data_IF_429516295118
#
_entry.id   IF_429516295118
#
_cell.length_a   1.000
_cell.length_b   1.000
_cell.length_c   1.000
_cell.angle_alpha   90.00
_cell.angle_beta   90.00
_cell.angle_gamma   90.00
#
_symmetry.space_group_name_H-M   'P 1'
#
loop_
_entity.id
_entity.type
_entity.pdbx_description
1 polymer ?
#
# COMPACT_ATOMS: atom_id res chain seq x y z
N UNK A 1 2.35 18.78 20.55
CA UNK A 1 2.43 18.80 19.04
C UNK A 1 1.91 17.16 18.79
N UNK A 2 1.89 16.68 18.22
CA UNK A 2 1.55 15.67 17.43
C UNK A 2 2.71 14.85 16.92
N UNK A 3 3.15 13.23 17.97
CA UNK A 3 4.19 12.83 17.15
C UNK A 3 4.49 12.47 15.40
N UNK A 4 5.75 12.42 15.58
CA UNK A 4 5.86 12.78 13.65
C UNK A 4 4.66 11.51 12.44
N UNK A 5 4.17 10.19 13.51
CA UNK A 5 3.85 9.37 12.87
C UNK A 5 2.97 9.08 13.57
N UNK A 6 1.34 7.85 12.82
CA UNK A 6 0.70 7.61 13.83
C UNK A 6 0.57 6.05 14.00
N UNK A 7 -0.83 5.57 14.80
CA UNK A 7 -0.22 4.15 15.20
C UNK A 7 0.73 3.81 16.32
N UNK A 8 0.63 4.83 17.27
CA UNK A 8 1.21 4.30 18.50
C UNK A 8 1.26 3.60 19.38
N UNK A 9 2.19 2.48 19.17
CA UNK A 9 2.07 1.38 20.54
C UNK A 9 2.69 1.43 21.82
N UNK A 10 3.47 2.47 21.80
CA UNK A 10 4.11 2.19 23.40
C UNK A 10 4.58 3.52 23.47
N UNK A 11 4.54 3.93 25.09
CA UNK A 11 4.93 5.50 25.00
C UNK A 11 6.40 5.33 26.37
N UNK A 12 7.00 5.16 26.61
CA UNK A 12 7.98 5.29 27.79
C UNK A 12 8.11 6.87 28.02
N UNK A 13 8.17 7.46 29.91
CA UNK A 13 8.82 8.29 29.77
C UNK A 13 9.61 7.93 31.31
N UNK A 14 10.65 9.07 31.15
CA UNK A 14 11.49 9.05 31.99
C UNK A 14 11.31 9.24 33.85
N UNK A 15 11.41 8.23 34.50
CA UNK A 15 10.64 8.50 35.90
C UNK A 15 11.97 9.45 36.66
N UNK A 16 13.05 10.09 36.37
CA UNK A 16 13.88 10.79 36.93
C UNK A 16 13.37 12.24 36.16
N UNK A 17 12.79 12.60 34.56
CA UNK A 17 12.64 13.85 34.05
C UNK A 17 11.82 13.53 33.23
N UNK A 18 10.83 14.07 33.72
CA UNK A 18 9.37 13.83 32.30
C UNK A 18 9.22 14.33 31.49
N UNK A 19 10.39 15.37 31.34
CA UNK A 19 10.79 16.15 29.85
C UNK A 19 11.17 15.01 29.11
N UNK A 20 11.72 14.59 29.14
CA UNK A 20 12.21 13.34 28.38
C UNK A 20 11.11 12.26 28.11
N UNK A 21 11.25 11.43 26.94
CA UNK A 21 9.92 10.45 26.75
C UNK A 21 10.49 9.51 25.23
N UNK A 22 10.42 8.51 25.20
CA UNK A 22 10.36 8.04 23.75
C UNK A 22 8.72 7.58 23.57
N UNK A 23 9.03 7.57 22.15
CA UNK A 23 7.40 6.86 21.50
C UNK A 23 7.89 5.96 20.66
N UNK A 24 7.18 4.89 20.24
CA UNK A 24 7.55 3.69 19.45
C UNK A 24 5.70 3.75 18.70
N UNK A 25 6.32 3.67 17.43
CA UNK A 25 5.33 3.76 16.71
C UNK A 25 5.20 3.02 15.08
N UNK A 26 4.03 2.74 13.93
CA UNK A 26 4.71 2.41 12.95
C UNK A 26 5.48 2.66 11.81
N UNK A 27 6.13 4.21 11.91
CA UNK A 27 7.56 4.93 11.44
C UNK A 27 8.51 4.48 12.25
N UNK A 28 8.42 4.13 13.29
CA UNK A 28 9.68 3.81 14.19
C UNK A 28 9.77 4.42 15.66
N UNK A 29 10.67 4.77 15.96
CA UNK A 29 10.97 5.46 17.09
C UNK A 29 11.04 6.61 17.11
N UNK A 30 10.50 7.85 17.92
CA UNK A 30 11.12 8.93 18.62
C UNK A 30 11.46 9.20 19.87
N UNK A 31 11.96 10.42 19.88
CA UNK A 31 12.45 10.52 21.48
C UNK A 31 12.10 12.72 21.46
N UNK A 32 11.92 12.83 22.63
CA UNK A 32 11.23 13.87 22.99
C UNK A 32 12.20 14.56 23.91
N UNK A 33 12.99 15.62 24.18
CA UNK A 33 13.22 16.26 25.65
C UNK A 33 12.62 17.55 26.55
N UNK A 34 11.25 17.64 25.52
CA UNK A 34 10.84 18.94 26.04
C UNK A 34 9.23 18.55 26.21
N UNK A 35 8.82 17.50 26.62
CA UNK A 35 7.81 16.96 27.32
C UNK A 35 6.62 16.71 25.77
N UNK A 36 7.07 16.63 25.39
CA UNK A 36 6.44 15.98 23.78
C UNK A 36 6.09 17.32 23.32
N UNK A 37 6.85 18.27 23.27
CA UNK A 37 6.55 19.53 22.85
C UNK A 37 7.36 19.59 20.79
N UNK A 38 8.25 19.00 20.82
CA UNK A 38 9.04 18.55 20.25
C UNK A 38 9.41 16.99 19.86
N UNK A 39 9.61 16.42 18.54
CA UNK A 39 10.09 14.99 18.54
C UNK A 39 11.23 14.92 17.33
N UNK A 40 12.13 13.91 17.56
CA UNK A 40 12.51 13.95 16.36
C UNK A 40 12.38 12.81 15.47
N UNK A 41 12.68 13.15 14.19
CA UNK A 41 12.67 12.15 13.18
C UNK A 41 12.39 10.66 13.03
N UNK A 42 11.73 10.37 12.88
CA UNK A 42 11.82 9.04 12.61
C UNK A 42 12.18 8.43 11.24
N UNK A 43 12.45 9.48 10.15
CA UNK A 43 12.61 8.95 8.61
C UNK A 43 14.49 8.76 8.40
N UNK A 44 15.29 8.85 9.51
CA UNK A 44 16.96 8.29 10.12
C UNK A 44 17.06 7.06 10.12
N UNK A 45 15.68 5.99 10.62
CA UNK A 45 15.58 4.87 10.56
C UNK A 45 15.74 3.69 9.06
N UNK A 46 16.46 3.16 8.73
CA UNK A 46 16.98 2.45 7.74
C UNK A 46 15.80 1.16 7.76
N UNK A 47 14.31 1.36 8.53
CA UNK A 47 13.72 -0.14 8.47
C UNK A 47 11.78 0.44 7.32
N UNK A 48 11.54 -0.89 7.03
CA UNK A 48 10.61 -0.69 5.86
C UNK A 48 10.16 -2.15 5.79
N UNK A 49 9.23 -2.12 5.74
CA UNK A 49 8.28 -3.52 5.28
C UNK A 49 7.29 -3.47 3.92
N UNK A 50 7.94 -3.68 2.65
CA UNK A 50 7.62 -3.78 1.52
C UNK A 50 7.07 -5.24 1.23
N UNK A 51 5.80 -5.33 1.04
CA UNK A 51 4.74 -6.46 0.44
C UNK A 51 5.45 -7.17 -1.02
N UNK A 52 5.46 -6.10 -1.77
CA UNK A 52 5.89 -6.96 -3.32
C UNK A 52 6.47 -5.49 -4.02
N UNK A 53 7.94 -6.02 -5.23
CA UNK A 53 8.73 -5.67 -5.86
C UNK A 53 8.45 -5.42 -7.48
N UNK A 54 8.35 -4.61 -7.77
CA UNK A 54 8.56 -4.62 -9.22
C UNK A 54 9.54 -3.18 -9.88
N UNK A 55 9.84 -3.57 -10.98
CA UNK A 55 10.62 -2.93 -11.92
C UNK A 55 9.99 -2.44 -13.23
N UNK A 56 10.20 -1.25 -13.97
CA UNK A 56 9.93 -0.85 -15.42
C UNK A 56 10.99 -1.12 -16.36
N UNK A 57 10.59 -0.97 -17.56
CA UNK A 57 12.40 -1.03 -18.25
C UNK A 57 12.84 0.66 -18.79
N UNK A 58 12.50 1.48 -18.04
CA UNK A 58 13.40 2.51 -18.10
C UNK A 58 14.53 2.30 -18.16
N UNK A 59 15.74 3.35 -18.63
CA UNK A 59 17.10 3.29 -18.53
C UNK A 59 17.22 4.84 -17.62
N UNK A 60 18.13 4.67 -16.24
CA UNK A 60 18.63 3.49 -15.49
C UNK A 60 16.92 2.74 -14.78
N UNK A 61 16.75 1.68 -15.12
CA UNK A 61 15.20 1.37 -14.60
C UNK A 61 15.22 2.05 -13.05
N UNK A 62 13.67 1.43 -12.72
CA UNK A 62 13.44 1.97 -11.62
C UNK A 62 12.76 1.12 -10.73
N UNK A 63 12.64 1.01 -9.33
CA UNK A 63 12.02 -0.22 -8.70
C UNK A 63 11.01 0.84 -8.03
N UNK A 64 9.77 -0.27 -7.58
CA UNK A 64 8.59 0.00 -7.05
C UNK A 64 8.14 -0.98 -6.01
N UNK A 65 7.34 0.14 -4.96
CA UNK A 65 7.14 -0.70 -3.54
C UNK A 65 6.07 -0.30 -3.00
N UNK A 66 5.56 -0.66 -2.46
CA UNK A 66 4.43 -0.78 -1.17
C UNK A 66 5.10 -0.97 0.09
N UNK A 67 5.53 0.74 1.62
CA UNK A 67 5.88 0.14 2.36
C UNK A 67 4.41 -0.26 3.09
N UNK A 68 4.37 -1.04 4.33
CA UNK A 68 3.50 -1.02 4.95
C UNK A 68 3.17 0.33 6.07
N UNK A 69 2.35 0.67 6.36
CA UNK A 69 1.81 1.76 7.26
C UNK A 69 2.51 3.10 6.90
N UNK A 70 3.27 3.19 5.38
CA UNK A 70 3.64 4.51 4.66
C UNK A 70 3.27 4.86 3.20
N UNK A 71 4.24 4.81 2.50
CA UNK A 71 3.14 5.17 1.37
C UNK A 71 3.90 4.01 -0.22
N UNK A 72 3.56 4.03 -1.03
CA UNK A 72 4.01 3.62 -2.50
C UNK A 72 5.20 4.66 -2.98
N UNK A 73 6.62 3.83 -2.94
CA UNK A 73 7.73 4.77 -3.56
C UNK A 73 8.27 4.42 -5.07
N UNK A 74 8.82 4.90 -5.97
CA UNK A 74 9.43 4.66 -6.85
C UNK A 74 10.71 5.03 -6.58
N UNK A 75 12.04 4.62 -6.66
CA UNK A 75 12.82 4.92 -6.79
C UNK A 75 14.21 4.55 -7.69
N UNK A 76 14.83 5.21 -8.06
CA UNK A 76 16.07 4.61 -10.00
C UNK A 76 16.82 3.85 -8.81
N UNK A 77 16.95 2.98 -9.57
CA UNK A 77 18.58 1.60 -9.31
C UNK A 77 19.91 2.19 -9.28
N UNK A 78 20.20 3.14 -9.67
CA UNK A 78 21.43 4.12 -9.34
C UNK A 78 20.66 5.24 -9.52
N UNK A 79 21.93 6.15 -8.95
CA UNK A 79 22.00 7.75 -9.31
C UNK A 79 23.27 8.57 -9.60
N UNK A 80 23.04 9.78 -10.16
CA UNK A 80 23.83 10.66 -11.02
C UNK A 80 25.16 10.43 -9.85
N UNK A 81 24.67 10.60 -8.50
CA UNK A 81 25.91 10.52 -7.42
C UNK A 81 26.45 9.39 -7.35
N UNK A 82 27.32 9.93 -5.66
CA UNK A 82 27.88 8.53 -5.32
C UNK A 82 26.68 7.88 -4.62
N UNK A 83 25.73 7.97 -4.31
CA UNK A 83 24.74 7.43 -3.64
C UNK A 83 23.68 7.75 -3.97
N UNK A 84 22.67 6.64 -3.65
CA UNK A 84 21.09 7.29 -3.71
C UNK A 84 20.90 8.02 -2.42
N UNK A 85 20.10 8.97 -2.56
CA UNK A 85 19.32 9.48 -1.44
C UNK A 85 17.91 9.62 -2.16
N UNK A 86 17.55 11.08 -0.89
CA UNK A 86 16.03 11.20 -0.88
C UNK A 86 15.02 11.86 -2.34
N UNK A 87 16.24 12.67 -3.02
CA UNK A 87 16.09 13.03 -4.21
C UNK A 87 15.83 12.70 -5.13
N UNK A 88 16.26 10.92 -4.90
CA UNK A 88 16.22 9.84 -6.21
C UNK A 88 14.92 9.05 -5.39
N UNK A 89 13.97 9.52 -4.70
CA UNK A 89 12.65 8.68 -4.65
C UNK A 89 11.61 9.70 -4.35
N UNK A 90 10.42 8.96 -4.75
CA UNK A 90 9.45 9.88 -5.19
C UNK A 90 7.58 8.79 -4.31
N UNK A 91 7.04 9.02 -4.21
CA UNK A 91 5.59 8.61 -4.03
C UNK A 91 4.90 8.40 -4.71
N UNK A 92 4.72 7.08 -5.11
CA UNK A 92 3.64 6.30 -6.68
C UNK A 92 2.11 6.11 -6.25
N UNK A 93 1.91 5.64 -7.23
CA UNK A 93 0.74 5.38 -7.00
C UNK A 93 0.24 4.01 -6.04
N UNK A 94 -1.29 4.06 -5.67
CA UNK A 94 -1.46 3.33 -4.83
C UNK A 94 -1.52 3.57 -3.13
N UNK A 95 -1.35 2.90 -2.02
CA UNK A 95 -0.95 2.88 -0.91
C UNK A 95 0.40 1.95 -0.42
N UNK A 96 -0.34 1.79 0.93
CA UNK A 96 0.82 1.50 1.65
C UNK A 96 0.87 -0.31 1.49
N UNK A 97 -0.12 -0.85 0.96
CA UNK A 97 -0.50 -2.45 0.45
C UNK A 97 -0.43 -2.91 -0.78
N UNK A 98 -0.10 -1.76 -1.77
CA UNK A 98 -0.24 -1.90 -2.98
C UNK A 98 0.80 -2.92 -3.27
N UNK A 99 0.19 -3.54 -4.60
CA UNK A 99 0.76 -4.04 -6.28
C UNK A 99 0.79 -2.57 -6.66
N UNK A 100 2.27 -2.47 -7.18
CA UNK A 100 2.42 -1.39 -8.40
C UNK A 100 2.74 -1.86 -10.16
N UNK A 101 2.15 -1.84 -11.12
CA UNK A 101 2.14 -1.70 -12.17
C UNK A 101 2.50 -0.84 -12.96
N UNK A 102 4.26 -0.12 -13.39
CA UNK A 102 4.12 0.69 -14.20
C UNK A 102 3.37 -0.05 -15.70
N UNK A 103 3.02 0.91 -16.80
CA UNK A 103 2.82 1.15 -17.88
C UNK A 103 4.01 0.49 -18.77
N UNK A 104 3.63 -0.49 -19.25
CA UNK A 104 4.93 -1.07 -20.50
C UNK A 104 5.17 0.13 -21.74
N UNK A 105 3.96 0.59 -21.79
CA UNK A 105 3.93 1.78 -23.13
C UNK A 105 4.83 3.25 -22.71
N UNK A 106 4.22 3.35 -20.89
CA UNK A 106 4.51 5.08 -20.62
C UNK A 106 5.16 4.63 -19.10
N UNK A 107 6.19 4.58 -18.68
CA UNK A 107 7.34 4.00 -17.47
C UNK A 107 6.09 5.34 -16.87
N UNK A 108 5.88 6.74 -17.39
CA UNK A 108 5.49 7.62 -16.40
C UNK A 108 4.55 7.39 -16.12
N UNK A 109 3.47 6.53 -16.39
CA UNK A 109 2.27 5.61 -15.77
C UNK A 109 2.16 4.75 -14.92
N UNK A 110 1.92 5.02 -13.74
CA UNK A 110 1.57 3.99 -12.82
C UNK A 110 0.59 3.50 -12.54
N UNK A 111 -0.02 2.25 -12.12
CA UNK A 111 -1.31 1.69 -11.21
C UNK A 111 -0.65 0.97 -10.02
N UNK A 112 -1.61 1.43 -9.28
CA UNK A 112 -1.43 1.16 -7.80
C UNK A 112 -2.62 0.92 -7.00
N UNK A 113 -2.76 -0.53 -6.24
CA UNK A 113 -3.84 -0.48 -5.50
C UNK A 113 -3.83 -0.27 -3.84
N UNK A 114 -4.65 -0.25 -3.16
CA UNK A 114 -4.42 -0.38 -1.46
C UNK A 114 -5.99 -1.43 -0.99
N UNK A 115 -5.51 -1.37 -0.08
CA UNK A 115 -6.45 -2.43 0.63
C UNK A 115 -7.85 -1.86 0.25
N UNK A 116 -9.19 -2.81 0.34
CA UNK A 116 -10.34 -3.03 -0.14
C UNK A 116 -10.82 -2.51 -1.63
N UNK A 117 -9.82 -2.76 -2.26
CA UNK A 117 -9.69 -2.48 -3.76
C UNK A 117 -9.95 -1.24 -4.50
N UNK A 118 -9.37 -0.24 -3.29
CA UNK A 118 -9.29 1.05 -4.01
C UNK A 118 -8.22 0.89 -4.86
N UNK A 119 -8.13 1.56 -6.52
CA UNK A 119 -7.11 1.52 -7.50
C UNK A 119 -6.90 3.01 -8.01
N UNK A 120 -5.51 3.41 -7.84
CA UNK A 120 -5.12 4.88 -8.73
C UNK A 120 -4.12 4.32 -9.93
N UNK A 121 -4.68 5.09 -10.26
CA UNK A 121 -3.43 5.68 -11.94
C UNK A 121 -2.66 7.08 -11.72
N UNK A 122 -1.51 7.20 -11.74
CA UNK A 122 -0.26 8.02 -11.49
C UNK A 122 0.14 8.81 -12.68
N UNK A 123 0.19 9.80 -13.06
CA UNK A 123 1.23 10.41 -14.13
C UNK A 123 2.28 10.80 -13.39
N UNK A 124 3.08 10.35 -13.35
CA UNK A 124 4.04 11.09 -12.83
C UNK A 124 5.19 12.30 -13.49
N UNK A 125 4.60 12.09 -14.37
CA UNK A 125 5.26 13.90 -15.37
C UNK A 125 4.55 15.19 -15.02
N UNK A 126 3.23 14.74 -15.16
CA UNK A 126 1.70 16.02 -14.59
C UNK A 126 2.25 15.88 -12.99
N UNK A 127 2.42 14.76 -12.49
CA UNK A 127 1.94 14.58 -10.92
C UNK A 127 0.40 14.50 -10.74
N UNK A 128 -0.57 14.63 -11.70
CA UNK A 128 -1.75 13.87 -11.48
C UNK A 128 -1.99 12.33 -11.20
N UNK A 129 -3.20 12.38 -10.26
CA UNK A 129 -3.85 10.87 -10.15
C UNK A 129 -5.30 11.20 -10.69
N UNK A 130 -5.65 9.62 -10.84
CA UNK A 130 -6.95 9.26 -11.12
C UNK A 130 -7.58 7.72 -10.30
N UNK A 131 -8.69 7.98 -10.17
CA UNK A 131 -8.94 6.60 -9.51
C UNK A 131 -9.91 5.64 -10.73
N UNK A 132 -9.23 4.52 -10.33
CA UNK A 132 -9.68 3.63 -11.26
C UNK A 132 -10.15 2.13 -11.10
N UNK A 133 -10.79 2.16 -9.97
CA UNK A 133 -11.49 1.03 -9.21
C UNK A 133 -12.58 0.63 -10.05
N UNK A 134 -12.29 -0.83 -9.94
CA UNK A 134 -12.74 -1.59 -10.37
C UNK A 134 -14.87 -2.00 -10.09
N UNK A 135 -15.21 -1.54 -8.72
CA UNK A 135 -15.92 -0.88 -8.41
C UNK A 135 -16.18 0.28 -7.40
N UNK A 136 -16.50 0.96 -7.11
CA UNK A 136 -16.49 2.19 -6.80
C UNK A 136 -17.31 1.84 -4.85
N UNK A 137 -17.06 1.10 -4.58
CA UNK A 137 -17.45 0.38 -2.89
C UNK A 137 -16.94 0.71 -1.87
N UNK A 138 -17.28 1.01 -1.00
CA UNK A 138 -16.99 1.74 0.68
C UNK A 138 -17.03 0.00 1.17
N UNK A 139 -16.83 -0.57 1.69
CA UNK A 139 -17.38 -2.01 2.69
C UNK A 139 -16.74 -1.44 3.99
N UNK A 140 -16.25 -0.86 4.20
CA UNK A 140 -15.63 -0.02 5.78
C UNK A 140 -16.51 -0.52 6.75
N UNK A 141 -16.37 -1.50 7.85
CA UNK A 141 -17.46 -1.61 8.89
C UNK A 141 -18.66 -2.78 8.45
N UNK A 142 -18.50 -3.00 7.17
CA UNK A 142 -19.60 -4.18 6.54
C UNK A 142 -18.89 -5.58 6.71
N UNK A 143 -18.93 -6.65 6.76
CA UNK A 143 -18.41 -8.00 6.37
C UNK A 143 -18.35 -8.07 4.78
N UNK A 144 -17.43 -9.30 4.40
CA UNK A 144 -17.04 -9.79 3.49
C UNK A 144 -18.48 -10.11 2.47
N UNK A 145 -19.50 -10.61 2.58
CA UNK A 145 -21.09 -10.84 2.75
C UNK A 145 -21.35 -10.05 1.40
N UNK A 146 -21.32 -8.57 2.23
CA UNK A 146 -21.98 -7.90 1.41
C UNK A 146 -21.41 -7.13 0.06
N UNK A 147 -20.25 -7.14 -0.07
CA UNK A 147 -19.05 -6.91 -1.13
C UNK A 147 -19.59 -7.17 -2.40
N UNK A 148 -19.78 -6.56 -3.45
CA UNK A 148 -19.64 -7.26 -4.48
C UNK A 148 -18.70 -7.97 -5.07
N UNK A 149 -17.34 -7.49 -4.68
CA UNK A 149 -16.05 -7.65 -4.79
C UNK A 149 -15.06 -7.73 -3.64
N UNK A 150 -14.40 -8.95 -3.49
CA UNK A 150 -13.67 -9.35 -2.38
C UNK A 150 -12.56 -8.93 -2.47
N UNK A 151 -11.40 -8.25 -2.34
CA UNK A 151 -10.08 -7.75 -1.96
C UNK A 151 -9.37 -8.54 -1.26
N UNK A 152 -8.25 -8.79 -1.37
CA UNK A 152 -7.03 -9.25 -0.67
C UNK A 152 -6.81 -8.13 -0.20
N UNK A 153 -5.76 -7.89 1.10
CA UNK A 153 -5.12 -6.57 1.52
C UNK A 153 -4.41 -6.10 0.69
N UNK A 154 -3.06 -7.10 0.08
CA UNK A 154 -2.07 -6.79 -1.52
C UNK A 154 -2.74 -7.32 -2.70
N UNK A 155 -3.94 -6.97 -3.12
CA UNK A 155 -4.55 -7.69 -4.28
C UNK A 155 -3.74 -7.31 -5.18
N UNK A 156 -3.42 -7.88 -6.50
CA UNK A 156 -2.23 -8.15 -7.65
C UNK A 156 -2.87 -7.26 -8.38
N UNK A 157 -1.89 -6.43 -9.13
CA UNK A 157 -2.26 -5.67 -10.14
C UNK A 157 -1.17 -5.90 -11.04
N UNK A 158 -1.61 -6.13 -12.45
CA UNK A 158 -0.56 -6.20 -13.56
C UNK A 158 -0.82 -6.27 -14.87
N UNK A 159 0.23 -5.22 -15.50
CA UNK A 159 -0.04 -5.32 -17.05
C UNK A 159 0.21 -6.96 -17.79
N UNK A 160 -0.37 -7.30 -18.88
CA UNK A 160 -0.05 -8.60 -19.47
C UNK A 160 1.36 -8.75 -20.29
N UNK A 161 2.11 -9.34 -19.83
CA UNK A 161 3.47 -9.62 -20.56
C UNK A 161 3.28 -9.75 -21.85
N UNK A 162 2.08 -10.22 -22.64
CA UNK A 162 1.94 -10.82 -23.65
C UNK A 162 0.86 -9.60 -24.46
N UNK A 163 1.06 -8.41 -23.85
CA UNK A 163 -0.13 -7.33 -24.62
C UNK A 163 -0.43 -6.44 -23.46
N UNK A 164 1.08 -5.30 -23.60
CA UNK A 164 0.70 -4.43 -23.51
C UNK A 164 -0.33 -3.61 -23.11
N UNK A 165 -2.03 -3.54 -23.52
CA UNK A 165 -2.75 -2.69 -23.40
C UNK A 165 -3.54 -3.46 -22.61
N UNK A 166 -3.24 -4.64 -22.21
CA UNK A 166 -4.59 -5.50 -20.91
C UNK A 166 -3.51 -5.17 -19.51
N UNK A 167 -4.57 -4.36 -18.62
CA UNK A 167 -4.47 -4.47 -17.49
C UNK A 167 -4.93 -5.37 -16.37
N UNK A 168 -4.18 -6.44 -15.60
CA UNK A 168 -5.39 -6.83 -14.89
C UNK A 168 -4.82 -6.19 -13.45
N UNK A 169 -6.84 -7.16 -12.86
CA UNK A 169 -6.55 -6.71 -11.01
C UNK A 169 -7.17 -8.49 -10.97
N UNK A 170 -6.85 -8.39 -9.84
CA UNK A 170 -7.37 -9.78 -8.97
C UNK A 170 -8.37 -8.95 -7.54
N UNK A 171 -10.12 -9.67 -7.67
CA UNK A 171 -10.44 -10.02 -6.43
C UNK A 171 -10.78 -11.25 -6.72
N UNK A 172 -11.97 -11.91 -5.51
CA UNK A 172 -12.09 -13.01 -5.96
C UNK A 172 -12.50 -13.23 -7.01
N UNK A 173 -12.33 -12.57 -8.48
CA UNK A 173 -12.49 -12.55 -9.61
C UNK A 173 -10.90 -11.87 -10.41
N UNK A 174 -11.17 -12.39 -11.36
CA UNK A 174 -10.08 -11.87 -12.25
C UNK A 174 -10.78 -10.65 -13.29
N UNK A 175 -9.96 -9.54 -13.10
CA UNK A 175 -11.23 -8.09 -13.78
C UNK A 175 -9.71 -7.79 -14.78
N UNK A 176 -10.26 -7.42 -16.19
CA UNK A 176 -9.24 -7.02 -17.01
C UNK A 176 -10.15 -5.28 -17.50
N UNK A 177 -9.30 -5.02 -17.84
CA UNK A 177 -9.47 -3.03 -17.93
C UNK A 177 -8.21 -3.17 -19.51
N UNK A 178 -8.78 -3.14 -20.83
CA UNK A 178 -8.14 -2.71 -22.04
C UNK A 178 -8.24 -1.42 -22.58
N UNK A 179 -8.40 -0.16 -21.53
CA UNK A 179 -8.56 1.55 -22.11
C UNK A 179 -7.75 2.12 -20.52
N UNK A 180 -7.08 1.51 -20.17
CA UNK A 180 -6.32 2.25 -19.09
C UNK A 180 -7.25 2.70 -17.80
N UNK A 181 -7.70 1.30 -17.05
CA UNK A 181 -8.95 1.51 -16.14
C UNK A 181 -10.03 2.18 -16.31
N UNK A 182 -10.48 2.88 -17.38
CA UNK A 182 -11.41 3.29 -17.45
C UNK A 182 -13.15 2.69 -17.06
N UNK A 183 -12.76 1.58 -17.53
CA UNK A 183 -13.59 0.24 -17.51
C UNK A 183 -13.14 -0.85 -17.59
N UNK A 184 -13.35 -1.65 -16.44
CA UNK A 184 -13.23 -3.49 -16.01
C UNK A 184 -14.66 -4.44 -16.34
N UNK A 185 -14.11 -5.43 -16.80
CA UNK A 185 -15.09 -6.54 -16.98
C UNK A 185 -14.39 -8.25 -16.70
N UNK A 186 -15.19 -8.64 -15.46
CA UNK A 186 -14.83 -9.73 -15.41
C UNK A 186 -14.82 -11.11 -16.03
N UNK A 187 -13.86 -11.53 -15.66
CA UNK A 187 -13.34 -12.76 -16.87
C UNK A 187 -12.75 -14.48 -16.32
N UNK A 188 -13.09 -14.17 -15.44
CA UNK A 188 -13.01 -15.39 -14.42
C UNK A 188 -14.70 -15.83 -13.55
N UNK A 189 -14.59 -17.55 -13.39
CA UNK A 189 -16.05 -17.03 -12.46
C UNK A 189 -15.16 -16.95 -10.92
N UNK A 190 -15.71 -16.85 -9.84
CA UNK A 190 -15.27 -16.96 -8.83
C UNK A 190 -14.10 -17.94 -8.38
N UNK A 191 -12.87 -17.51 -7.80
CA UNK A 191 -11.85 -17.97 -7.56
C UNK A 191 -11.49 -18.44 -6.20
N UNK A 192 -12.69 -18.08 -5.50
CA UNK A 192 -12.24 -18.69 -4.22
C UNK A 192 -13.52 -19.99 -3.40
N UNK A 193 -13.30 -20.05 -2.13
CA UNK A 193 -14.20 -21.15 -2.13
C UNK A 193 -16.00 -20.27 -1.52
N UNK A 194 -15.76 -19.20 -1.47
CA UNK A 194 -16.90 -18.43 -1.44
C UNK A 194 -18.05 -19.06 -0.32
N UNK A 195 -17.39 -19.69 0.64
CA UNK A 195 -18.21 -20.28 1.73
C UNK A 195 -19.11 -19.23 2.54
N UNK A 196 -19.98 -19.20 2.66
CA UNK A 196 -20.86 -18.42 3.37
C UNK A 196 -21.00 -17.80 5.05
N UNK A 197 -20.24 -19.14 5.59
CA UNK A 197 -20.25 -18.83 6.97
C UNK A 197 -18.78 -18.05 7.32
N UNK A 198 -17.78 -18.40 6.22
CA UNK A 198 -16.28 -18.02 6.50
C UNK A 198 -16.54 -16.36 5.85
N UNK A 199 -17.75 -15.53 5.10
CA UNK A 199 -17.68 -14.25 4.44
C UNK A 199 -18.34 -13.65 5.77
N UNK A 200 -18.98 -13.80 6.41
CA UNK A 200 -20.03 -12.90 7.21
C UNK A 200 -19.11 -12.17 8.05
N UNK A 201 -19.41 -11.16 8.89
CA UNK A 201 -19.29 -10.12 9.86
C UNK A 201 -18.89 -10.88 11.24
N UNK A 202 -17.38 -10.40 11.10
CA UNK A 202 -17.26 -11.48 12.95
C UNK A 202 -17.47 -9.75 13.61
N UNK A 203 -18.18 -9.82 15.00
CA UNK A 203 -18.10 -8.68 16.12
C UNK A 203 -16.98 -8.64 16.67
N UNK A 204 -16.13 -7.54 16.68
CA UNK A 204 -15.38 -6.94 16.91
C UNK A 204 -14.66 -7.56 18.71
N UNK A 205 -16.15 -8.16 19.53
CA UNK A 205 -15.79 -8.93 20.48
C UNK A 205 -15.53 -10.30 21.21
N UNK A 206 -15.37 -10.29 19.50
CA UNK A 206 -14.83 -11.92 19.63
C UNK A 206 -13.49 -12.56 18.63
N UNK A 207 -12.94 -11.51 18.38
CA UNK A 207 -11.39 -11.86 17.82
C UNK A 207 -11.00 -12.85 18.86
N UNK A 208 -10.85 -13.97 18.99
CA UNK A 208 -10.20 -15.27 19.57
C UNK A 208 -9.56 -15.75 18.37
N UNK A 209 -8.38 -14.92 18.28
CA UNK A 209 -7.56 -15.99 17.33
C UNK A 209 -7.48 -17.36 17.60
N UNK A 210 -7.84 -18.26 16.24
CA UNK A 210 -7.82 -19.94 16.39
C UNK A 210 -6.65 -20.30 16.89
N UNK A 211 -6.90 -20.87 18.46
CA UNK A 211 -5.91 -21.82 19.12
C UNK A 211 -5.49 -22.61 17.93
N UNK A 212 -4.24 -23.20 17.41
CA UNK A 212 -3.25 -23.97 16.69
C UNK A 212 -3.68 -24.97 17.62
N UNK A 213 -4.74 -25.71 17.97
CA UNK A 213 -4.59 -26.81 18.37
C UNK A 213 -3.64 -27.82 17.63
N UNK A 214 -2.49 -28.77 18.54
CA UNK A 214 -1.14 -29.18 17.68
C UNK A 214 -1.44 -30.73 17.98
#
# INVERSE_FOLDING_TARGET
KNAPHGDHHDLWIDPNNNMRMVIADDGGAQVSNDGGENWTTYMNQPTAQFYRVTTDDHFPYRIYGAQQDNSTIRINHRSSSSHISERDWEPSAGGESAHLAPDPLNNEIVYGGTYKGYMMMKDHSSGQTRSVNIWPDNPAGSGAEVMKYRFNWNFPVMFSPNNPNKLYAGSNYLHLSENSGQTWRTISPDLTRNIPETIKSVSYTHLTLPTIDR
#
